data_IF_191525781521
#
_entry.id   IF_191525781521
#
_cell.length_a   1.000
_cell.length_b   1.000
_cell.length_c   1.000
_cell.angle_alpha   90.00
_cell.angle_beta   90.00
_cell.angle_gamma   90.00
#
_symmetry.space_group_name_H-M   'P 1'
#
loop_
_entity.id
_entity.type
_entity.pdbx_description
1 polymer ?
#
# COMPACT_ATOMS: atom_id res chain seq x y z
N UNK A 1 15.06 -4.68 -2.48
CA UNK A 1 14.02 -4.12 -3.04
C UNK A 1 13.47 -3.12 -2.26
N UNK A 2 13.28 -1.87 -2.00
CA UNK A 2 12.32 -0.77 -1.56
C UNK A 2 10.70 -0.97 -1.64
N UNK A 3 10.63 -1.86 -0.85
CA UNK A 3 9.08 -1.95 -1.34
C UNK A 3 7.75 -0.73 -1.06
N UNK A 4 8.69 0.47 -0.48
CA UNK A 4 7.42 1.47 -0.22
C UNK A 4 7.63 2.13 -1.41
N UNK A 5 8.55 2.32 -2.25
CA UNK A 5 9.16 2.77 -3.33
C UNK A 5 8.37 1.85 -4.49
N UNK A 6 8.64 1.08 -4.33
CA UNK A 6 7.89 0.10 -5.70
C UNK A 6 6.34 0.24 -5.36
N UNK A 7 5.67 0.38 -4.17
CA UNK A 7 4.52 0.35 -4.15
C UNK A 7 4.18 1.94 -4.79
N UNK A 8 4.36 2.98 -4.26
CA UNK A 8 4.57 3.89 -4.57
C UNK A 8 4.37 4.38 -5.99
N UNK A 9 5.18 3.42 -7.16
CA UNK A 9 5.17 4.04 -8.23
C UNK A 9 4.14 2.58 -8.87
N UNK A 10 4.10 1.80 -8.72
CA UNK A 10 2.85 1.13 -9.01
C UNK A 10 1.33 2.02 -8.56
N UNK A 11 1.54 2.73 -7.76
CA UNK A 11 0.20 3.53 -7.10
C UNK A 11 0.28 4.63 -8.44
N UNK A 12 1.07 5.33 -8.65
CA UNK A 12 1.36 6.49 -9.17
C UNK A 12 1.21 6.45 -10.51
N UNK A 13 1.52 5.24 -11.08
CA UNK A 13 1.46 4.57 -12.50
C UNK A 13 -0.17 4.12 -13.14
N UNK A 14 -1.17 3.79 -11.47
CA UNK A 14 -2.34 3.24 -11.55
C UNK A 14 -2.57 1.68 -12.03
N UNK A 15 -1.21 1.04 -11.62
CA UNK A 15 -1.12 -0.08 -11.89
C UNK A 15 -1.78 -0.78 -10.91
N UNK A 16 -1.73 -0.55 -9.35
CA UNK A 16 -2.62 -0.67 -8.54
C UNK A 16 -3.77 0.58 -8.05
N UNK A 17 -4.28 0.20 -7.23
CA UNK A 17 -5.07 0.80 -6.04
C UNK A 17 -4.80 0.94 -5.22
N UNK A 18 -6.21 1.69 -3.99
CA UNK A 18 -5.85 1.50 -2.86
C UNK A 18 -5.64 0.36 -1.81
N UNK A 19 -6.86 -0.64 -2.80
CA UNK A 19 -7.18 -1.97 -2.07
C UNK A 19 -5.83 -3.16 -2.68
N UNK A 20 -5.51 -2.97 -3.85
CA UNK A 20 -4.46 -3.90 -4.27
C UNK A 20 -3.16 -3.51 -3.32
N UNK A 21 -3.19 -2.07 -2.52
CA UNK A 21 -1.97 -1.91 -1.45
C UNK A 21 -2.05 -2.79 -0.26
N UNK A 22 -3.29 -3.07 0.11
CA UNK A 22 -3.49 -3.74 0.87
C UNK A 22 -2.36 -5.01 1.76
N UNK A 23 -2.77 -5.63 0.23
CA UNK A 23 -1.64 -6.98 0.78
C UNK A 23 -0.01 -6.56 1.07
N UNK A 24 0.37 -5.69 0.96
CA UNK A 24 1.74 -5.39 0.94
C UNK A 24 1.90 -5.01 2.80
N UNK A 25 0.43 -4.25 3.09
CA UNK A 25 0.99 -4.17 4.41
C UNK A 25 0.59 -5.70 5.36
N UNK A 26 -0.36 -6.46 4.97
CA UNK A 26 -0.73 -8.11 5.72
C UNK A 26 0.66 -8.08 5.07
N UNK A 27 1.54 -8.54 4.57
CA UNK A 27 2.91 -8.98 4.51
C UNK A 27 3.88 -8.21 4.54
N UNK A 28 3.56 -7.20 5.77
CA UNK A 28 5.00 -6.84 6.45
C UNK A 28 5.67 -5.75 5.49
N UNK A 29 5.30 -5.23 4.03
CA UNK A 29 6.65 -4.76 3.00
C UNK A 29 6.10 -3.45 3.10
N UNK A 30 4.84 -2.94 3.54
CA UNK A 30 5.07 -1.46 3.82
C UNK A 30 4.24 -1.46 5.28
N UNK A 31 4.21 -0.32 6.02
CA UNK A 31 3.52 0.01 7.42
C UNK A 31 2.19 1.03 6.82
N UNK A 32 1.09 0.30 8.03
CA UNK A 32 0.10 1.37 7.75
C UNK A 32 -0.04 2.83 7.35
N UNK A 33 1.52 3.61 8.16
CA UNK A 33 1.50 4.43 7.95
C UNK A 33 2.41 5.01 6.13
N UNK A 34 2.57 4.32 5.73
CA UNK A 34 3.54 4.32 4.52
C UNK A 34 2.17 3.63 3.28
N UNK A 35 1.53 3.26 3.95
CA UNK A 35 0.21 2.74 2.94
C UNK A 35 -0.56 4.59 2.90
N UNK A 36 -0.98 5.14 3.67
CA UNK A 36 -1.84 6.25 3.81
C UNK A 36 -0.72 7.43 3.61
N UNK A 37 0.87 7.23 3.44
CA UNK A 37 1.03 8.30 2.24
C UNK A 37 1.27 7.79 1.13
N UNK A 38 1.01 6.75 0.52
CA UNK A 38 1.17 6.78 -0.79
C UNK A 38 -0.56 6.38 -1.31
N UNK A 39 -1.73 5.83 -0.77
CA UNK A 39 -2.93 6.56 -1.15
C UNK A 39 -3.86 7.69 -0.39
N UNK A 40 -3.16 8.27 0.68
CA UNK A 40 -3.84 8.93 1.11
C UNK A 40 -5.45 8.60 2.09
N UNK A 41 -5.49 7.19 2.25
CA UNK A 41 -6.30 6.52 2.77
C UNK A 41 -5.58 5.79 4.00
N UNK A 42 -6.38 6.03 5.41
CA UNK A 42 -6.19 5.15 6.63
C UNK A 42 -6.19 3.79 6.60
N UNK A 43 -5.49 3.19 6.27
CA UNK A 43 -5.11 1.34 6.48
C UNK A 43 -6.07 1.03 7.42
N UNK A 44 -7.30 0.17 6.98
CA UNK A 44 -8.10 -0.60 7.82
C UNK A 44 -8.56 -2.39 7.32
N UNK A 45 -7.79 -2.82 8.52
CA UNK A 45 -8.13 -4.68 8.19
C UNK A 45 -9.31 -4.93 8.04
N UNK A 46 -9.55 -5.47 6.89
CA UNK A 46 -10.53 -5.76 6.56
C UNK A 46 -10.02 -7.38 7.54
N UNK A 47 -11.15 -7.97 8.25
CA UNK A 47 -10.45 -9.47 8.57
C UNK A 47 -11.64 -10.49 7.71
N UNK A 48 -10.98 -10.93 7.08
CA UNK A 48 -11.49 -12.03 5.94
C UNK A 48 -11.23 -13.44 6.73
#
# INVERSE_FOLDING_TARGET
MDWFEFCNDYFNWGIADSDNLKIYVIKSKITANQYKIITGVDYVATID
#
